data_IF_573730071477
#
_entry.id   IF_573730071477
#
_cell.length_a   1.000
_cell.length_b   1.000
_cell.length_c   1.000
_cell.angle_alpha   90.00
_cell.angle_beta   90.00
_cell.angle_gamma   90.00
#
_symmetry.space_group_name_H-M   'P 1'
#
loop_
_entity.id
_entity.type
_entity.pdbx_description
1 polymer ?
#
# COMPACT_ATOMS: atom_id res chain seq x y z
N UNK A 1 8.77 -7.23 40.10
CA UNK A 1 7.75 -8.17 40.64
C UNK A 1 6.99 -8.21 40.02
N UNK A 2 6.61 -8.94 39.39
CA UNK A 2 4.61 -9.13 38.29
C UNK A 2 3.92 -8.99 39.35
N UNK A 3 2.98 -8.36 39.70
CA UNK A 3 1.83 -8.60 40.64
C UNK A 3 0.75 -9.27 40.60
N UNK A 4 0.02 -9.96 41.44
CA UNK A 4 -0.34 -11.06 41.45
C UNK A 4 -1.76 -11.00 40.44
N UNK A 5 -2.15 -9.65 40.06
CA UNK A 5 -3.02 -9.54 38.75
C UNK A 5 -1.73 -9.85 37.39
N UNK A 6 -0.94 -9.45 37.77
CA UNK A 6 -0.39 -9.71 36.11
C UNK A 6 -0.30 -11.09 35.48
N UNK A 7 0.19 -11.65 36.46
CA UNK A 7 -0.06 -13.36 36.42
C UNK A 7 -1.20 -14.05 35.94
N UNK A 8 -2.37 -13.54 36.35
CA UNK A 8 -3.87 -13.93 35.90
C UNK A 8 -4.09 -13.62 34.74
N UNK A 9 -3.59 -12.10 34.23
CA UNK A 9 -3.81 -11.67 33.02
C UNK A 9 -2.80 -12.36 32.25
N UNK A 10 -1.77 -12.21 32.29
CA UNK A 10 -0.65 -13.27 31.49
C UNK A 10 -1.53 -14.89 31.39
N UNK A 11 -1.92 -15.54 32.55
CA UNK A 11 -2.19 -16.92 32.01
C UNK A 11 -3.81 -16.78 31.28
N UNK A 12 -4.59 -16.14 31.58
CA UNK A 12 -5.92 -15.73 30.64
C UNK A 12 -5.63 -15.03 29.18
N UNK A 13 -4.24 -14.66 29.03
CA UNK A 13 -3.62 -14.40 27.91
C UNK A 13 -3.44 -16.21 26.89
N UNK A 14 -2.41 -16.69 27.54
CA UNK A 14 -2.24 -17.79 27.32
C UNK A 14 -2.85 -18.88 26.86
N UNK A 15 -4.36 -19.20 27.20
CA UNK A 15 -5.67 -19.51 27.71
C UNK A 15 -6.11 -19.52 26.15
N UNK A 16 -6.00 -17.87 26.17
CA UNK A 16 -6.77 -17.47 25.22
C UNK A 16 -5.99 -17.26 23.33
N UNK A 17 -5.00 -17.32 23.73
CA UNK A 17 -4.45 -16.95 22.55
C UNK A 17 -4.36 -18.16 21.41
N UNK A 18 -3.85 -17.94 20.11
CA UNK A 18 -3.86 -19.19 19.21
C UNK A 18 -2.11 -18.99 18.99
N UNK A 19 -1.06 -19.91 19.31
CA UNK A 19 0.01 -20.19 18.87
C UNK A 19 0.23 -19.98 17.46
N UNK A 20 0.73 -19.52 16.60
CA UNK A 20 1.96 -20.16 15.59
C UNK A 20 2.88 -20.92 15.66
N UNK A 21 2.70 -21.98 14.72
CA UNK A 21 3.47 -22.82 14.55
C UNK A 21 4.37 -22.73 13.50
N UNK A 22 4.50 -21.79 12.60
CA UNK A 22 4.91 -22.65 11.57
C UNK A 22 4.15 -22.91 10.35
N UNK A 23 3.00 -23.80 10.87
CA UNK A 23 2.37 -24.02 9.86
C UNK A 23 1.45 -23.29 9.03
N UNK A 24 1.35 -23.93 7.67
CA UNK A 24 0.10 -23.24 6.39
C UNK A 24 -1.18 -23.57 7.52
N UNK A 25 -1.88 -23.72 8.38
CA UNK A 25 -3.30 -23.88 8.83
C UNK A 25 -3.11 -23.05 10.21
N UNK A 26 -2.29 -21.94 10.61
CA UNK A 26 -2.19 -21.24 11.30
C UNK A 26 -2.79 -20.30 11.93
N UNK A 27 -3.15 -19.92 10.68
CA UNK A 27 -4.22 -19.17 10.24
C UNK A 27 -5.82 -19.23 10.18
N UNK A 28 -5.83 -20.48 10.21
CA UNK A 28 -7.08 -21.45 9.90
C UNK A 28 -8.38 -20.46 10.97
N UNK A 29 -7.97 -20.51 12.39
CA UNK A 29 -8.91 -19.81 13.09
C UNK A 29 -9.24 -17.98 12.91
N UNK A 30 -8.53 -17.40 11.80
CA UNK A 30 -8.40 -15.96 11.97
C UNK A 30 -8.89 -16.29 10.33
N UNK A 31 -8.93 -16.92 9.79
CA UNK A 31 -9.73 -16.86 8.34
C UNK A 31 -11.39 -17.04 8.96
N UNK A 32 -11.81 -18.17 9.93
CA UNK A 32 -12.59 -18.43 10.18
C UNK A 32 -13.49 -16.94 11.08
N UNK A 33 -12.64 -16.62 11.51
CA UNK A 33 -13.28 -15.11 12.17
C UNK A 33 -13.29 -14.18 11.51
N UNK A 34 -12.83 -13.95 10.56
CA UNK A 34 -12.82 -13.05 9.64
C UNK A 34 -14.19 -13.07 8.72
N UNK A 35 -14.96 -14.15 8.64
CA UNK A 35 -16.03 -14.47 7.77
C UNK A 35 -16.15 -13.99 6.55
N UNK A 36 -17.60 -13.37 6.61
CA UNK A 36 -17.41 -13.02 5.46
C UNK A 36 -17.63 -11.45 4.93
N UNK A 37 -16.53 -11.36 6.12
CA UNK A 37 -16.03 -9.48 6.00
C UNK A 37 -15.69 -9.05 4.56
N UNK A 38 -15.71 -7.79 4.01
CA UNK A 38 -15.70 -7.32 2.53
C UNK A 38 -14.20 -6.77 2.86
N UNK A 39 -14.05 -6.05 4.46
CA UNK A 39 -12.74 -5.47 4.42
C UNK A 39 -12.02 -6.15 5.88
N UNK A 40 -10.44 -6.52 5.28
CA UNK A 40 -9.69 -6.62 6.34
C UNK A 40 -8.42 -5.38 6.71
N UNK A 41 -8.39 -5.22 7.85
CA UNK A 41 -7.62 -3.96 7.67
C UNK A 41 -6.21 -4.57 8.85
N UNK A 42 -5.39 -4.98 7.98
CA UNK A 42 -3.42 -5.67 8.46
C UNK A 42 -2.90 -4.46 9.06
N UNK A 43 -2.71 -4.24 10.37
CA UNK A 43 -1.66 -3.44 11.00
C UNK A 43 -0.44 -3.92 11.53
N UNK A 44 0.56 -2.89 11.24
CA UNK A 44 1.81 -3.40 12.25
C UNK A 44 2.14 -2.37 13.44
N UNK A 45 2.78 -3.35 13.96
CA UNK A 45 3.68 -2.62 15.30
C UNK A 45 4.98 -1.71 14.86
N UNK A 46 5.67 -1.92 13.61
CA UNK A 46 6.22 -0.49 13.38
C UNK A 46 6.73 -1.66 11.72
N UNK A 47 7.45 -0.58 11.04
CA UNK A 47 8.18 -0.72 10.03
C UNK A 47 9.27 -1.49 10.00
N UNK A 48 9.70 -1.67 8.15
CA UNK A 48 10.97 -2.59 8.69
C UNK A 48 11.63 -3.56 9.55
N UNK A 49 10.58 -4.25 10.12
CA UNK A 49 10.34 -5.84 10.90
C UNK A 49 10.21 -6.45 9.77
N UNK A 50 10.68 -7.23 9.60
CA UNK A 50 10.93 -8.67 8.53
C UNK A 50 9.06 -9.48 9.14
N UNK A 51 9.15 -9.72 10.60
CA UNK A 51 8.12 -10.69 10.67
C UNK A 51 6.73 -10.18 10.43
N UNK A 52 6.54 -9.18 10.36
CA UNK A 52 5.20 -7.93 10.14
C UNK A 52 5.26 -7.71 8.75
N UNK A 53 5.88 -7.86 7.61
CA UNK A 53 5.74 -7.75 6.56
C UNK A 53 5.71 -9.59 5.64
N UNK A 54 6.29 -10.42 6.81
CA UNK A 54 6.00 -12.08 6.50
C UNK A 54 4.85 -12.25 6.67
N UNK A 55 4.11 -11.71 7.85
CA UNK A 55 3.16 -12.56 8.41
C UNK A 55 1.83 -11.51 7.61
N UNK A 56 1.91 -10.59 7.81
CA UNK A 56 0.77 -9.63 6.26
C UNK A 56 0.60 -10.26 5.19
N UNK A 57 2.02 -10.97 4.55
CA UNK A 57 2.08 -11.56 3.32
C UNK A 57 1.12 -12.37 3.22
N UNK A 58 1.93 -13.48 4.38
CA UNK A 58 0.42 -15.14 4.51
C UNK A 58 -0.37 -14.59 4.91
N UNK A 59 -0.66 -13.77 5.91
CA UNK A 59 -2.31 -13.50 5.68
C UNK A 59 -3.20 -13.34 4.62
N UNK A 60 -2.61 -12.07 3.87
CA UNK A 60 -3.02 -11.37 2.51
C UNK A 60 -3.00 -12.92 1.34
N UNK A 61 -2.43 -13.55 0.96
CA UNK A 61 -2.43 -14.70 0.35
C UNK A 61 -3.62 -15.69 0.20
N UNK A 62 -3.76 -15.61 1.49
CA UNK A 62 -4.84 -17.02 1.97
C UNK A 62 -6.20 -15.84 1.80
N UNK A 63 -6.31 -14.55 2.19
CA UNK A 63 -7.38 -13.56 1.93
C UNK A 63 -7.63 -13.81 0.66
N UNK A 64 -6.74 -14.01 -0.27
CA UNK A 64 -6.98 -13.51 -1.64
C UNK A 64 -7.16 -15.65 -2.44
N UNK A 65 -6.74 -15.94 -2.15
CA UNK A 65 -6.45 -17.63 -2.58
C UNK A 65 -7.67 -18.30 -1.95
N UNK A 66 -8.62 -17.97 -0.37
CA UNK A 66 -9.54 -18.77 0.23
C UNK A 66 -10.86 -17.43 0.51
N UNK A 67 -10.98 -16.53 0.19
CA UNK A 67 -12.12 -15.62 0.54
C UNK A 67 -11.79 -14.53 -0.67
N UNK A 68 -11.26 -14.98 -1.50
CA UNK A 68 -11.63 -14.35 -3.04
C UNK A 68 -11.74 -12.38 -2.78
N UNK A 69 -10.87 -12.57 -2.13
CA UNK A 69 -10.13 -10.73 -1.97
C UNK A 69 -9.14 -10.47 -3.27
N UNK A 70 -9.80 -9.46 -3.95
CA UNK A 70 -9.15 -9.04 -5.39
C UNK A 70 -8.37 -7.67 -5.27
N UNK A 71 -7.98 -7.05 -4.22
CA UNK A 71 -7.55 -5.58 -3.91
C UNK A 71 -6.44 -5.81 -2.49
N UNK A 72 -5.73 -5.33 -2.72
CA UNK A 72 -4.66 -4.78 -1.59
C UNK A 72 -4.16 -4.01 -1.63
N UNK A 73 -4.64 -3.52 -0.71
CA UNK A 73 -4.54 -1.48 -0.70
C UNK A 73 -3.45 -1.36 1.15
N UNK A 74 -2.44 -0.47 0.54
CA UNK A 74 -1.08 0.05 1.17
C UNK A 74 -0.92 1.00 1.73
N UNK A 75 -0.30 1.46 2.55
CA UNK A 75 0.01 2.77 3.27
C UNK A 75 1.02 3.22 2.24
N UNK A 76 1.10 3.50 0.88
CA UNK A 76 2.31 4.01 0.33
C UNK A 76 1.58 4.56 -1.08
N UNK A 77 1.94 5.25 -1.92
CA UNK A 77 2.17 6.77 -2.49
C UNK A 77 1.42 5.70 -3.72
N UNK A 78 0.24 6.29 -4.64
CA UNK A 78 -0.79 6.45 -4.88
C UNK A 78 0.36 5.95 -6.58
N UNK A 79 1.13 6.73 -7.10
CA UNK A 79 2.07 6.46 -8.51
C UNK A 79 3.14 5.25 -8.46
N UNK A 80 3.68 4.93 -7.30
CA UNK A 80 4.36 4.16 -7.04
C UNK A 80 3.68 2.52 -6.96
N UNK A 81 2.97 2.53 -6.07
CA UNK A 81 1.99 1.30 -5.98
C UNK A 81 1.59 1.08 -7.08
N UNK A 82 0.53 1.57 -7.91
CA UNK A 82 -0.09 2.23 -9.39
C UNK A 82 1.30 0.98 -10.76
N UNK A 83 2.52 1.59 -10.75
CA UNK A 83 4.03 0.58 -10.87
C UNK A 83 3.57 -1.09 -10.55
N UNK A 84 3.90 -1.20 -9.84
CA UNK A 84 3.38 -2.39 -9.08
C UNK A 84 2.64 -3.02 -9.48
N UNK A 85 1.15 -2.11 -9.53
CA UNK A 85 -0.40 -2.92 -9.69
C UNK A 85 -0.44 -2.96 -11.55
N UNK A 86 -0.05 -2.46 -12.35
CA UNK A 86 0.64 -2.79 -13.75
C UNK A 86 1.57 -4.04 -13.89
N UNK A 87 2.33 -3.91 -13.04
CA UNK A 87 3.43 -5.73 -13.18
C UNK A 87 2.78 -6.64 -12.46
N UNK A 88 1.56 -6.67 -11.85
CA UNK A 88 1.21 -7.62 -10.86
C UNK A 88 0.28 -7.94 -12.12
N UNK A 89 -0.58 -6.93 -12.68
CA UNK A 89 -1.79 -7.69 -14.16
C UNK A 89 -0.90 -7.90 -14.96
N UNK A 90 0.42 -7.83 -15.52
CA UNK A 90 0.50 -8.21 -16.26
C UNK A 90 0.59 -6.91 -17.47
N UNK A 91 0.30 -5.39 -17.54
CA UNK A 91 0.49 -4.50 -18.31
C UNK A 91 1.77 -3.45 -18.08
N UNK A 92 2.58 -3.98 -17.27
CA UNK A 92 3.93 -2.71 -16.76
C UNK A 92 4.75 -3.57 -18.06
N UNK A 93 5.91 -2.73 -18.55
CA UNK A 93 6.87 -2.90 -19.21
C UNK A 93 8.25 -3.26 -18.42
N UNK A 94 8.20 -3.50 -16.95
CA UNK A 94 9.24 -4.14 -16.26
C UNK A 94 9.40 -5.39 -16.28
N UNK A 95 10.88 -5.54 -16.19
CA UNK A 95 11.27 -7.02 -16.44
C UNK A 95 10.93 -8.05 -15.12
N UNK A 96 11.22 -7.10 -13.97
CA UNK A 96 10.60 -8.03 -12.51
C UNK A 96 10.14 -7.57 -11.49
N UNK A 97 9.93 -7.73 -10.00
CA UNK A 97 9.55 -7.57 -9.17
C UNK A 97 10.09 -5.69 -8.51
N UNK A 98 11.07 -6.54 -9.11
CA UNK A 98 12.44 -5.31 -8.14
C UNK A 98 12.51 -3.89 -9.24
N UNK A 99 12.77 -3.85 -10.43
CA UNK A 99 11.89 -3.37 -11.51
C UNK A 99 10.75 -2.63 -10.96
N UNK A 100 9.70 -2.86 -10.82
CA UNK A 100 8.41 -2.67 -10.83
C UNK A 100 8.49 -1.86 -8.94
N UNK A 101 8.78 -2.35 -8.25
CA UNK A 101 9.15 -1.54 -7.12
C UNK A 101 9.98 -0.10 -6.60
N UNK A 102 11.09 -0.42 -7.69
CA UNK A 102 12.06 0.85 -7.97
C UNK A 102 11.12 2.21 -7.93
N UNK A 103 10.09 2.58 -8.08
CA UNK A 103 8.93 3.56 -7.93
C UNK A 103 9.44 4.39 -6.54
N UNK A 104 9.39 3.34 -5.42
CA UNK A 104 9.32 3.50 -4.44
C UNK A 104 10.76 4.27 -4.33
N UNK A 105 10.95 5.53 -3.90
CA UNK A 105 12.46 6.34 -3.49
C UNK A 105 12.08 7.77 -2.14
N UNK A 106 10.70 7.50 -2.28
CA UNK A 106 10.57 8.68 -1.12
C UNK A 106 11.09 8.18 0.59
N UNK A 107 10.72 7.04 0.88
CA UNK A 107 11.09 6.04 1.67
C UNK A 107 12.26 5.63 1.76
N UNK A 108 12.85 5.23 3.05
CA UNK A 108 14.30 4.21 2.65
C UNK A 108 13.54 2.64 1.97
N UNK A 109 14.37 1.85 1.58
CA UNK A 109 14.10 0.59 0.57
C UNK A 109 13.31 -0.54 1.87
N UNK A 110 14.17 -0.38 3.27
CA UNK A 110 13.46 -1.44 3.94
C UNK A 110 11.70 -1.48 4.12
N UNK A 111 10.98 -0.14 3.50
CA UNK A 111 9.60 0.48 4.18
C UNK A 111 9.07 -0.60 2.77
N UNK A 112 9.25 -0.19 1.42
CA UNK A 112 8.78 -0.73 0.77
C UNK A 112 8.91 -1.66 -0.50
N UNK A 113 10.86 -1.31 -0.39
CA UNK A 113 11.48 -2.48 -1.36
C UNK A 113 12.46 -3.53 -1.15
N UNK A 114 11.92 -3.74 -0.01
CA UNK A 114 12.44 -5.54 0.92
C UNK A 114 12.16 -6.56 0.26
N UNK A 115 12.95 -7.75 1.04
CA UNK A 115 12.42 -8.92 0.73
C UNK A 115 11.16 -9.38 0.62
N UNK A 116 10.13 -8.92 1.40
CA UNK A 116 9.30 -9.60 1.36
C UNK A 116 8.34 -9.19 0.92
N UNK A 117 8.22 -8.09 0.79
CA UNK A 117 7.33 -7.10 -0.43
C UNK A 117 7.81 -7.53 -1.84
N UNK A 118 8.73 -7.54 -2.06
CA UNK A 118 9.53 -8.25 -3.49
C UNK A 118 8.79 -9.61 -3.82
N UNK A 119 8.95 -10.44 -2.87
CA UNK A 119 8.58 -11.77 -2.32
C UNK A 119 7.09 -12.20 -2.70
N UNK A 120 6.12 -11.39 -2.13
CA UNK A 120 5.02 -10.83 -2.13
C UNK A 120 3.98 -10.30 -3.35
N UNK A 121 4.88 -9.26 -3.82
CA UNK A 121 5.11 -9.19 -5.94
C UNK A 121 5.11 -10.03 -6.07
N UNK A 122 5.81 -11.09 -6.55
CA UNK A 122 6.52 -11.92 -7.17
C UNK A 122 5.33 -13.07 -6.96
N UNK A 123 5.10 -13.17 -6.23
CA UNK A 123 3.63 -14.28 -5.53
C UNK A 123 2.29 -14.09 -5.78
N UNK A 124 2.19 -12.45 -6.32
CA UNK A 124 0.68 -11.79 -6.91
C UNK A 124 0.65 -11.52 -8.48
N UNK A 125 1.36 -11.77 -8.80
CA UNK A 125 1.88 -11.53 -10.04
C UNK A 125 1.75 -13.04 -10.65
N UNK A 126 1.86 -14.43 -10.21
CA UNK A 126 2.25 -15.49 -10.26
C UNK A 126 1.04 -15.99 -10.23
N UNK A 127 0.00 -15.88 -8.98
CA UNK A 127 -1.25 -15.86 -8.73
C UNK A 127 -1.91 -15.24 -10.23
N UNK A 128 -2.03 -13.69 -10.30
CA UNK A 128 -3.04 -13.60 -11.38
C UNK A 128 -2.47 -13.97 -12.16
N UNK A 129 -1.35 -14.74 -12.86
CA UNK A 129 -1.50 -15.09 -14.46
C UNK A 129 -2.00 -16.71 -14.13
N UNK A 130 -2.63 -17.16 -13.48
CA UNK A 130 -3.47 -18.33 -12.99
C UNK A 130 -5.10 -18.40 -12.93
N UNK A 131 -5.27 -17.36 -12.74
CA UNK A 131 -6.63 -16.81 -12.95
C UNK A 131 -7.56 -15.92 -13.78
N UNK A 132 -8.35 -15.95 -13.68
CA UNK A 132 -9.52 -14.79 -14.92
C UNK A 132 -8.93 -13.61 -14.52
N UNK A 133 -9.07 -12.57 -15.86
CA UNK A 133 -8.84 -10.91 -15.62
C UNK A 133 -10.07 -10.54 -14.80
N UNK A 134 -11.42 -11.47 -14.61
CA UNK A 134 -12.39 -10.93 -13.82
C UNK A 134 -11.46 -10.96 -11.86
N UNK A 135 -11.24 -12.12 -11.79
CA UNK A 135 -10.65 -12.01 -10.82
C UNK A 135 -9.34 -11.98 -9.42
N UNK A 136 -8.38 -11.38 -10.86
CA UNK A 136 -7.53 -10.64 -10.39
C UNK A 136 -7.32 -10.09 -9.32
N UNK A 137 -6.40 -9.93 -8.23
CA UNK A 137 -6.12 -8.94 -7.35
C UNK A 137 -5.15 -8.43 -7.76
N UNK A 138 -5.58 -6.70 -7.17
CA UNK A 138 -4.69 -5.87 -7.37
C UNK A 138 -3.96 -5.07 -6.60
N UNK A 139 -2.67 -3.89 -6.58
CA UNK A 139 -1.85 -3.93 -5.63
C UNK A 139 -2.25 -2.20 -5.39
N UNK A 140 -2.66 -1.85 -4.39
CA UNK A 140 -2.98 0.01 -4.84
C UNK A 140 -1.99 0.65 -3.26
N UNK A 141 -1.99 1.98 -3.72
CA UNK A 141 -1.59 3.03 -2.66
C UNK A 141 -2.54 3.96 -2.02
N UNK A 142 -2.81 4.23 -0.98
CA UNK A 142 -3.75 4.44 -0.27
C UNK A 142 -3.69 6.33 0.20
N UNK A 143 -1.84 6.46 0.08
CA UNK A 143 -1.03 7.52 0.79
C UNK A 143 -1.27 8.95 -0.47
N UNK A 144 -1.43 10.14 0.43
CA UNK A 144 -1.13 11.26 -0.45
C UNK A 144 -0.44 11.86 -0.02
N UNK A 145 1.15 11.09 -0.21
CA UNK A 145 2.39 12.40 0.32
C UNK A 145 3.18 12.38 -1.49
N UNK A 146 2.57 11.53 -2.43
CA UNK A 146 2.89 11.80 -3.97
C UNK A 146 2.35 13.17 -4.73
N UNK A 147 2.06 14.24 -3.86
CA UNK A 147 1.86 15.19 -4.66
C UNK A 147 2.13 15.89 -5.68
N UNK A 148 3.57 15.70 -6.79
CA UNK A 148 3.91 16.09 -8.03
C UNK A 148 3.97 14.92 -8.71
N UNK A 149 4.34 13.63 -7.80
CA UNK A 149 4.32 12.74 -8.76
C UNK A 149 2.96 12.07 -9.79
N UNK A 150 1.79 12.54 -8.59
CA UNK A 150 0.54 12.64 -9.05
C UNK A 150 0.14 13.26 -10.05
N UNK A 151 0.32 15.02 -9.74
CA UNK A 151 0.12 15.84 -10.65
C UNK A 151 0.57 15.17 -12.13
N UNK A 152 2.18 14.82 -12.42
CA UNK A 152 2.53 14.71 -13.73
C UNK A 152 2.03 13.60 -13.97
N UNK A 153 1.67 12.29 -13.27
CA UNK A 153 0.92 11.13 -13.59
C UNK A 153 -0.47 11.75 -14.49
N UNK A 154 -0.95 12.37 -13.63
CA UNK A 154 -3.05 13.15 -14.25
C UNK A 154 -1.93 14.31 -16.06
N UNK A 155 -1.50 14.86 -15.48
CA UNK A 155 -0.71 15.66 -17.08
C UNK A 155 -0.53 15.12 -18.05
N UNK A 156 0.50 13.89 -17.79
CA UNK A 156 1.10 13.02 -18.70
C UNK A 156 -0.19 12.24 -19.02
N UNK A 157 -1.62 11.64 -18.74
CA UNK A 157 -2.60 11.04 -19.14
C UNK A 157 -3.22 11.89 -19.79
N UNK A 158 -3.84 13.38 -19.07
CA UNK A 158 -4.57 14.18 -20.38
C UNK A 158 -3.81 14.54 -21.50
N UNK A 159 -2.65 14.66 -21.34
CA UNK A 159 -1.86 14.96 -22.59
C UNK A 159 -1.98 14.12 -23.70
N UNK A 160 -2.44 13.16 -23.63
CA UNK A 160 -2.60 12.11 -24.99
C UNK A 160 -4.57 12.19 -24.87
N UNK A 161 -5.05 12.15 -24.05
CA UNK A 161 -6.44 12.16 -24.72
C UNK A 161 -7.31 13.33 -24.58
N UNK A 162 -6.88 14.46 -23.80
CA UNK A 162 -7.27 15.87 -24.24
C UNK A 162 -6.21 16.77 -23.38
N UNK A 163 -5.66 17.42 -24.59
CA UNK A 163 -4.70 18.32 -24.56
C UNK A 163 -4.66 19.89 -23.96
N UNK A 164 -6.21 20.08 -23.85
CA UNK A 164 -6.49 21.18 -23.27
C UNK A 164 -6.92 21.26 -21.92
N UNK A 165 -7.53 20.22 -21.62
CA UNK A 165 -7.80 20.00 -20.13
C UNK A 165 -6.57 19.76 -19.56
N UNK A 166 -5.56 19.17 -20.30
CA UNK A 166 -4.11 19.36 -19.46
C UNK A 166 -3.26 20.89 -19.65
N UNK A 167 -3.67 21.75 -20.26
CA UNK A 167 -3.61 23.29 -20.34
C UNK A 167 -4.07 23.64 -18.58
N UNK A 168 -5.11 23.61 -18.85
CA UNK A 168 -6.21 23.88 -17.65
C UNK A 168 -5.46 23.56 -15.96
N UNK A 169 -5.35 21.88 -16.11
CA UNK A 169 -4.38 21.59 -15.15
C UNK A 169 -3.16 21.92 -14.65
N UNK A 170 -2.53 22.48 -15.58
CA UNK A 170 -1.36 22.31 -15.92
C UNK A 170 -1.21 24.06 -15.32
N UNK A 171 -2.26 24.70 -15.59
CA UNK A 171 -2.24 26.25 -15.11
C UNK A 171 -2.22 26.41 -13.38
N UNK A 172 -3.46 25.31 -13.27
CA UNK A 172 -4.05 25.44 -11.47
C UNK A 172 -2.90 24.83 -10.52
N UNK A 173 -1.92 23.44 -10.99
CA UNK A 173 -0.88 23.10 -10.69
C UNK A 173 0.38 23.82 -10.29
N UNK A 174 0.27 25.17 -10.98
CA UNK A 174 1.30 26.12 -11.01
C UNK A 174 1.30 26.88 -9.58
N UNK A 175 0.04 27.07 -8.95
CA UNK A 175 -0.31 27.69 -7.44
C UNK A 175 0.73 26.97 -6.76
N UNK A 176 1.37 26.09 -7.00
CA UNK A 176 2.25 24.74 -6.03
C UNK A 176 3.80 25.13 -6.10
N UNK A 177 4.54 25.91 -7.79
CA UNK A 177 5.24 26.11 -7.70
C UNK A 177 5.83 26.97 -7.29
N UNK A 178 5.27 28.07 -6.55
CA UNK A 178 6.01 28.74 -4.95
C UNK A 178 6.65 28.03 -4.21
N UNK A 179 6.24 26.74 -3.86
CA UNK A 179 6.69 25.85 -2.74
C UNK A 179 7.96 25.06 -3.11
N UNK A 180 7.80 24.82 -4.53
CA UNK A 180 8.87 23.97 -5.15
C UNK A 180 8.21 22.38 -4.63
N UNK A 181 9.49 21.99 -4.65
CA UNK A 181 8.88 20.19 -4.00
C UNK A 181 8.70 20.36 -2.83
N UNK A 182 9.08 21.35 -1.88
CA UNK A 182 8.46 20.60 -0.42
C UNK A 182 6.76 20.98 0.08
N UNK A 183 6.68 20.06 -0.37
CA UNK A 183 4.72 19.90 0.27
C UNK A 183 4.56 20.17 1.50
N UNK A 184 5.69 19.82 2.38
CA UNK A 184 5.16 20.19 3.63
C UNK A 184 5.40 21.64 3.98
N UNK A 185 6.17 22.27 3.12
CA UNK A 185 6.01 23.89 3.40
C UNK A 185 4.68 24.68 2.78
N UNK A 186 4.51 23.96 1.92
CA UNK A 186 2.76 24.14 1.65
C UNK A 186 1.72 23.74 2.07
N UNK A 187 1.92 22.86 3.46
CA UNK A 187 0.81 22.76 4.23
C UNK A 187 0.87 23.47 5.47
N UNK A 188 2.42 23.64 5.62
CA UNK A 188 2.43 24.76 6.50
C UNK A 188 1.96 25.85 6.27
N UNK A 189 2.71 26.50 5.23
CA UNK A 189 1.78 27.97 5.04
C UNK A 189 0.44 28.31 4.72
N UNK A 190 -0.39 26.83 4.01
CA UNK A 190 -1.91 27.06 3.80
C UNK A 190 -2.38 27.06 4.96
N UNK A 191 -1.94 26.12 6.33
CA UNK A 191 -3.03 25.83 7.92
C UNK A 191 -2.53 26.75 8.51
N UNK A 192 -1.33 27.86 8.30
CA UNK A 192 -1.46 28.87 8.41
C UNK A 192 -1.69 30.23 8.19
N UNK A 193 -1.76 30.39 7.15
CA UNK A 193 -2.95 31.53 6.36
C UNK A 193 -1.20 32.17 6.29
N UNK A 194 0.15 31.87 6.09
CA UNK A 194 1.08 32.57 5.22
C UNK A 194 0.85 32.60 3.99
N UNK A 195 0.03 31.79 3.17
CA UNK A 195 -0.35 31.99 2.24
C UNK A 195 -1.68 31.43 1.18
N UNK A 196 -2.13 31.90 0.42
CA UNK A 196 -3.47 31.56 -0.03
C UNK A 196 -3.57 30.13 -0.09
N UNK A 197 -4.53 29.34 -0.16
CA UNK A 197 -4.48 27.88 -0.48
C UNK A 197 -5.33 27.35 -1.77
N UNK A 198 -4.09 26.59 -3.14
CA UNK A 198 -4.20 26.26 -3.87
C UNK A 198 -5.39 25.60 -3.93
N UNK A 199 -6.62 25.29 -3.16
CA UNK A 199 -7.65 24.03 -3.30
C UNK A 199 -8.55 25.35 -4.27
N UNK A 200 -8.75 26.79 -4.13
CA UNK A 200 -9.60 27.30 -4.78
C UNK A 200 -8.99 27.99 -6.41
N UNK A 201 -8.22 26.94 -6.87
CA UNK A 201 -7.77 27.25 -8.28
C UNK A 201 -8.60 26.67 -9.55
#
# INVERSE_FOLDING_TARGET
>A
MTNANDAMLVRGLREAARRLAGSARDYDPLLELIGDARFVLLGEASHGTHEFYEQRAQITKRLIEEKGFTAVAVEADWPDAYRVNRYVQGTSNDSDGEEALSGFKRFPTWMWRNSDVLDFVGWLREHNDGVSPATKAGFYGLDLYSLHSSMEAVLTYLHKVDPDAARRARYRYSCFDHFGEDTQAYGYAATFGLAESCEEE
#
